data_IF_596174085711
#
_entry.id   IF_596174085711
#
_cell.length_a   1.000
_cell.length_b   1.000
_cell.length_c   1.000
_cell.angle_alpha   90.00
_cell.angle_beta   90.00
_cell.angle_gamma   90.00
#
_symmetry.space_group_name_H-M   'P 1'
#
loop_
_entity.id
_entity.type
_entity.pdbx_description
1 polymer ?
#
# COMPACT_ATOMS: atom_id res chain seq x y z
N UNK A 1 -32.62 14.15 48.00
CA UNK A 1 -31.67 13.29 47.58
C UNK A 1 -31.49 13.03 46.15
N UNK A 2 -30.23 13.04 45.67
CA UNK A 2 -30.23 13.41 44.45
C UNK A 2 -29.36 12.32 43.82
N UNK A 3 -30.46 11.21 43.12
CA UNK A 3 -30.32 10.23 42.70
C UNK A 3 -28.80 9.85 41.22
N UNK A 4 -27.72 9.37 41.30
CA UNK A 4 -26.83 9.22 40.45
C UNK A 4 -27.35 8.44 39.57
N UNK A 5 -27.59 8.72 38.15
CA UNK A 5 -27.68 8.58 36.99
C UNK A 5 -26.48 8.20 36.44
N UNK A 6 -25.92 6.93 36.47
CA UNK A 6 -24.41 6.00 35.69
C UNK A 6 -25.06 5.90 34.24
N UNK A 7 -23.60 6.56 33.34
CA UNK A 7 -24.15 6.61 32.15
C UNK A 7 -23.66 4.54 31.95
N UNK A 8 -25.24 4.22 30.91
CA UNK A 8 -25.26 3.19 30.82
C UNK A 8 -24.24 2.66 29.45
N UNK A 9 -23.10 1.49 29.72
CA UNK A 9 -22.50 1.13 28.98
C UNK A 9 -23.02 0.92 27.78
N UNK A 10 -22.24 0.90 26.33
CA UNK A 10 -22.84 1.17 25.14
C UNK A 10 -22.29 -0.53 24.87
N UNK A 11 -23.58 -1.10 24.25
CA UNK A 11 -23.10 -2.52 24.39
C UNK A 11 -22.02 -2.87 23.33
N UNK A 12 -21.06 -3.55 23.76
CA UNK A 12 -19.98 -3.74 22.45
C UNK A 12 -20.24 -4.21 21.52
N UNK A 13 -20.49 -3.98 20.34
CA UNK A 13 -20.96 -4.65 19.09
C UNK A 13 -20.04 -5.73 19.22
N UNK A 14 -20.15 -6.90 18.79
CA UNK A 14 -19.41 -8.03 18.42
C UNK A 14 -19.09 -7.49 17.08
N UNK A 15 -17.41 -7.40 16.91
CA UNK A 15 -16.95 -6.83 15.74
C UNK A 15 -16.44 -7.87 14.87
N UNK A 16 -17.08 -8.76 14.27
CA UNK A 16 -16.89 -9.87 13.05
C UNK A 16 -16.04 -9.07 12.76
N UNK A 17 -14.89 -9.64 12.86
CA UNK A 17 -13.36 -9.19 12.16
C UNK A 17 -13.38 -9.17 10.77
N UNK A 18 -14.40 -8.17 10.03
CA UNK A 18 -14.30 -8.58 8.29
C UNK A 18 -12.74 -8.14 7.88
N UNK A 19 -12.32 -9.16 7.31
CA UNK A 19 -11.13 -8.55 6.82
C UNK A 19 -11.00 -7.81 5.58
N UNK A 20 -12.18 -7.71 5.02
CA UNK A 20 -12.61 -7.02 3.49
C UNK A 20 -13.50 -6.19 4.17
N UNK A 21 -13.54 -5.01 4.12
CA UNK A 21 -14.92 -4.36 3.65
C UNK A 21 -14.45 -3.07 2.99
N UNK A 22 -16.40 -3.52 1.86
CA UNK A 22 -16.65 -3.12 1.11
C UNK A 22 -17.76 -1.78 1.59
N UNK A 23 -17.72 -1.06 0.15
CA UNK A 23 -18.61 0.18 0.84
C UNK A 23 -20.30 -0.20 -0.11
N UNK A 24 -21.25 0.06 0.81
CA UNK A 24 -22.39 -0.65 0.44
C UNK A 24 -23.20 -0.70 -1.08
N UNK A 25 -22.30 -0.15 -1.89
CA UNK A 25 -22.33 -0.40 -3.22
C UNK A 25 -22.13 -1.19 -3.96
N UNK A 26 -20.77 -1.71 -3.73
CA UNK A 26 -19.87 -2.52 -4.27
C UNK A 26 -19.92 -3.88 -3.75
N UNK A 27 -20.00 -4.47 -4.73
CA UNK A 27 -20.12 -6.19 -4.88
C UNK A 27 -19.01 -6.56 -5.04
N UNK A 28 -18.11 -7.89 -4.71
CA UNK A 28 -16.89 -8.55 -4.89
C UNK A 28 -17.29 -10.12 -5.65
N UNK A 29 -17.15 -10.33 -6.41
CA UNK A 29 -16.99 -11.79 -6.63
C UNK A 29 -16.24 -12.90 -5.91
N UNK A 30 -16.39 -13.80 -5.69
CA UNK A 30 -15.97 -14.58 -4.03
C UNK A 30 -14.68 -14.72 -4.07
N UNK A 31 -14.72 -15.50 -5.65
CA UNK A 31 -12.50 -15.33 -5.79
C UNK A 31 -12.14 -13.98 -5.39
N UNK A 32 -12.62 -13.12 -5.60
CA UNK A 32 -11.88 -12.01 -4.76
C UNK A 32 -11.73 -11.85 -3.42
N UNK A 33 -12.80 -11.70 -2.95
CA UNK A 33 -13.20 -11.86 -1.39
C UNK A 33 -12.43 -12.85 -1.12
N UNK A 34 -12.37 -13.53 -1.42
CA UNK A 34 -11.44 -15.16 -0.64
C UNK A 34 -10.33 -14.59 -0.45
N UNK A 35 -9.65 -14.36 -1.40
CA UNK A 35 -7.81 -13.88 -1.76
C UNK A 35 -8.10 -12.64 -0.85
N UNK A 36 -8.66 -11.58 -0.79
CA UNK A 36 -8.56 -10.35 0.11
C UNK A 36 -8.85 -11.01 1.70
N UNK A 37 -9.74 -11.65 2.10
CA UNK A 37 -10.09 -12.45 3.26
C UNK A 37 -8.72 -12.99 4.12
N UNK A 38 -7.70 -13.18 3.36
CA UNK A 38 -6.45 -13.69 3.68
C UNK A 38 -5.50 -12.65 4.50
N UNK A 39 -5.95 -11.17 4.20
CA UNK A 39 -5.81 -9.84 4.79
C UNK A 39 -3.76 -9.32 4.34
N UNK A 40 -3.63 -8.00 4.35
CA UNK A 40 -2.94 -7.46 4.14
C UNK A 40 -1.38 -7.83 4.33
N UNK A 41 -1.50 -9.16 5.01
CA UNK A 41 -0.15 -9.41 5.60
C UNK A 41 0.09 -10.67 5.03
N UNK A 42 -0.67 -11.37 4.51
CA UNK A 42 -1.08 -12.56 3.78
C UNK A 42 0.21 -12.40 2.64
N UNK A 43 1.42 -13.08 3.01
CA UNK A 43 2.43 -13.23 1.72
C UNK A 43 2.24 -14.51 1.50
N UNK A 44 2.51 -14.26 0.44
CA UNK A 44 2.48 -15.46 -0.25
C UNK A 44 4.02 -16.38 -0.67
N UNK A 45 3.93 -17.15 -0.66
CA UNK A 45 5.38 -18.21 -0.26
C UNK A 45 6.25 -17.61 -1.66
N UNK A 46 7.30 -17.30 -1.56
CA UNK A 46 8.03 -16.99 -3.49
C UNK A 46 8.03 -18.54 -4.03
N UNK A 47 7.47 -18.41 -5.09
CA UNK A 47 8.11 -19.76 -5.93
C UNK A 47 9.56 -19.58 -6.73
N UNK A 48 10.42 -20.77 -5.56
CA UNK A 48 11.80 -20.42 -5.75
C UNK A 48 11.93 -21.84 -6.69
N UNK A 49 12.77 -21.46 -7.47
CA UNK A 49 13.83 -22.76 -8.27
C UNK A 49 14.54 -23.57 -7.64
N UNK A 50 14.79 -24.38 -7.91
CA UNK A 50 15.90 -25.42 -6.67
C UNK A 50 16.96 -24.99 -7.02
N UNK A 51 17.92 -23.89 -7.68
CA UNK A 51 19.02 -23.00 -8.11
C UNK A 51 18.87 -22.29 -6.59
N UNK A 52 17.37 -21.36 -6.58
CA UNK A 52 17.44 -20.01 -5.91
C UNK A 52 17.33 -20.61 -4.30
N UNK A 53 16.43 -22.06 -4.32
CA UNK A 53 16.80 -22.70 -3.03
C UNK A 53 18.18 -22.89 -2.18
N UNK A 54 19.11 -23.00 -3.04
CA UNK A 54 20.14 -23.73 -2.74
C UNK A 54 21.22 -22.20 -2.73
N UNK A 55 20.67 -20.75 -3.43
CA UNK A 55 21.33 -19.71 -3.44
C UNK A 55 20.78 -18.67 -1.65
N UNK A 56 20.04 -19.50 -1.86
CA UNK A 56 19.01 -18.46 -0.22
C UNK A 56 19.52 -19.36 0.90
N UNK A 57 19.68 -21.32 0.61
CA UNK A 57 20.18 -21.71 1.66
C UNK A 57 21.53 -21.21 1.92
N UNK A 58 22.91 -20.62 1.04
CA UNK A 58 23.94 -20.01 1.22
C UNK A 58 23.47 -18.89 2.11
N UNK A 59 22.83 -17.97 1.72
CA UNK A 59 22.82 -16.73 1.98
C UNK A 59 22.64 -16.52 3.61
N UNK A 60 21.78 -17.71 4.17
CA UNK A 60 21.52 -17.77 5.38
C UNK A 60 22.52 -18.31 5.81
N UNK A 61 23.58 -19.11 5.19
CA UNK A 61 24.62 -19.76 5.80
C UNK A 61 25.92 -19.04 6.22
N UNK A 62 25.75 -18.09 5.80
CA UNK A 62 26.28 -17.33 5.49
C UNK A 62 26.13 -15.71 7.00
N UNK A 63 25.47 -15.92 7.05
CA UNK A 63 24.72 -15.19 8.55
C UNK A 63 25.15 -15.80 9.78
N UNK A 64 25.64 -16.90 9.33
CA UNK A 64 25.89 -17.84 11.04
C UNK A 64 27.60 -17.82 11.02
N UNK A 65 27.77 -17.88 12.02
CA UNK A 65 29.41 -18.29 12.67
C UNK A 65 29.95 -19.39 11.80
N UNK A 66 31.19 -19.61 11.47
CA UNK A 66 31.91 -20.49 10.28
C UNK A 66 32.05 -21.82 10.38
N UNK A 67 32.12 -22.50 11.86
CA UNK A 67 32.36 -23.50 12.36
C UNK A 67 30.50 -24.20 12.42
N UNK A 68 29.44 -23.67 12.30
CA UNK A 68 28.47 -24.18 12.03
C UNK A 68 27.76 -23.91 10.52
N UNK A 69 28.47 -23.38 9.76
CA UNK A 69 28.16 -22.95 8.19
C UNK A 69 28.10 -23.95 7.54
N UNK A 70 28.69 -24.87 7.34
CA UNK A 70 28.66 -25.83 6.67
C UNK A 70 27.49 -27.64 7.22
N UNK A 71 27.48 -27.12 8.42
CA UNK A 71 25.55 -28.04 8.90
C UNK A 71 24.88 -26.87 8.62
N UNK A 72 24.80 -26.15 8.49
CA UNK A 72 23.45 -25.22 8.07
C UNK A 72 23.18 -25.32 7.07
N UNK A 73 24.20 -25.17 6.00
CA UNK A 73 23.74 -24.89 4.69
C UNK A 73 23.87 -26.49 4.28
N UNK A 74 24.13 -27.53 4.99
CA UNK A 74 23.76 -29.58 4.92
C UNK A 74 22.18 -29.31 4.98
N UNK A 75 21.51 -28.92 6.08
CA UNK A 75 20.07 -28.58 6.81
C UNK A 75 19.39 -28.30 6.00
N UNK A 76 19.65 -26.96 5.46
CA UNK A 76 19.28 -26.57 4.77
C UNK A 76 18.52 -27.15 3.66
N UNK A 77 19.83 -27.73 2.93
CA UNK A 77 19.79 -28.14 1.17
C UNK A 77 18.82 -29.56 1.92
N UNK A 78 18.84 -30.30 2.78
CA UNK A 78 17.82 -31.80 3.11
C UNK A 78 16.80 -31.29 3.44
N UNK A 79 16.46 -30.00 3.75
CA UNK A 79 14.98 -29.71 3.93
C UNK A 79 14.39 -29.12 2.57
N UNK A 80 15.34 -28.35 2.06
CA UNK A 80 14.69 -27.90 0.56
C UNK A 80 14.27 -29.36 -0.43
N UNK A 81 15.22 -30.20 -0.30
CA UNK A 81 15.48 -31.68 -0.85
C UNK A 81 14.19 -32.31 -0.65
N UNK A 82 13.74 -32.48 0.55
CA UNK A 82 12.45 -32.82 0.72
C UNK A 82 11.26 -32.32 1.07
N UNK A 83 11.02 -30.98 1.23
CA UNK A 83 9.95 -30.53 1.18
C UNK A 83 8.90 -30.42 -0.72
N UNK A 84 7.94 -30.64 -0.16
CA UNK A 84 7.01 -31.30 -1.41
C UNK A 84 7.56 -29.65 -2.49
N UNK A 85 7.95 -29.85 -3.92
CA UNK A 85 7.67 -28.93 -4.54
C UNK A 85 6.20 -28.24 -4.73
N UNK A 86 5.61 -27.11 -3.67
CA UNK A 86 4.09 -26.92 -4.01
C UNK A 86 4.34 -26.33 -5.39
N UNK A 87 3.49 -26.91 -5.83
CA UNK A 87 2.56 -26.45 -7.62
C UNK A 87 2.57 -24.92 -7.21
N UNK A 88 2.90 -24.10 -8.22
CA UNK A 88 2.61 -22.85 -8.52
C UNK A 88 1.17 -22.47 -7.90
N UNK A 89 0.44 -22.32 -6.56
CA UNK A 89 -0.58 -22.27 -6.36
C UNK A 89 -1.60 -20.57 -7.32
N UNK A 90 -1.54 -20.64 -8.38
CA UNK A 90 -1.84 -19.35 -9.28
C UNK A 90 -3.23 -18.70 -8.65
N UNK A 91 -3.82 -19.05 -7.60
CA UNK A 91 -4.63 -17.96 -6.82
C UNK A 91 -3.38 -16.71 -6.41
N UNK A 92 -2.97 -16.46 -7.91
CA UNK A 92 -2.00 -15.49 -7.99
C UNK A 92 -2.83 -13.47 -7.71
N UNK A 93 -2.26 -12.95 -6.76
CA UNK A 93 -3.08 -11.48 -6.56
C UNK A 93 -3.25 -10.93 -8.09
N UNK A 94 -2.52 -11.37 -9.18
CA UNK A 94 -3.10 -10.81 -10.33
C UNK A 94 -4.23 -10.82 -11.03
N UNK A 95 -5.04 -11.57 -10.58
CA UNK A 95 -6.66 -11.90 -11.48
C UNK A 95 -7.36 -10.46 -10.30
N UNK A 96 -7.23 -10.37 -9.18
CA UNK A 96 -7.77 -9.66 -7.88
C UNK A 96 -7.34 -8.41 -8.65
N UNK A 97 -6.05 -8.02 -8.93
CA UNK A 97 -5.60 -6.56 -9.51
C UNK A 97 -6.40 -6.27 -10.60
N UNK A 98 -6.64 -7.19 -12.08
CA UNK A 98 -6.78 -7.23 -12.95
C UNK A 98 -8.08 -6.79 -12.90
N UNK A 99 -9.30 -7.55 -11.71
CA UNK A 99 -10.35 -7.57 -11.25
C UNK A 99 -11.16 -5.71 -10.95
N UNK A 100 -9.87 -5.74 -9.98
CA UNK A 100 -10.32 -4.22 -9.39
C UNK A 100 -9.73 -2.86 -9.89
N UNK A 101 -8.96 -3.02 -11.17
CA UNK A 101 -8.57 -2.03 -12.34
C UNK A 101 -9.64 -1.99 -12.94
N UNK A 102 -10.39 -2.75 -13.61
CA UNK A 102 -11.51 -2.78 -15.01
C UNK A 102 -12.50 -2.51 -14.12
N UNK A 103 -12.65 -2.78 -12.48
CA UNK A 103 -14.48 -2.39 -12.02
C UNK A 103 -13.90 -0.94 -11.62
N UNK A 104 -12.81 -0.41 -11.85
CA UNK A 104 -12.86 1.16 -10.87
C UNK A 104 -13.11 0.82 -9.70
N UNK A 105 -12.20 0.21 -9.60
CA UNK A 105 -12.33 -0.07 -7.71
C UNK A 105 -10.61 -0.01 -6.59
N UNK A 106 -10.73 1.20 -5.62
CA UNK A 106 -9.67 0.91 -4.91
C UNK A 106 -9.44 -0.13 -4.18
N UNK A 107 -7.97 -0.61 -3.74
CA UNK A 107 -8.12 -1.48 -2.52
C UNK A 107 -7.16 -0.22 -1.64
N UNK A 108 -7.81 -0.55 -0.47
CA UNK A 108 -6.84 0.47 1.01
C UNK A 108 -6.90 -0.73 2.19
N UNK A 109 -5.39 0.03 2.77
CA UNK A 109 -5.44 -1.23 3.63
C UNK A 109 -5.98 0.26 4.75
N UNK A 110 -6.59 -0.75 5.41
CA UNK A 110 -6.98 -0.40 6.96
C UNK A 110 -5.81 -0.57 8.03
N UNK A 111 -4.89 0.80 8.58
CA UNK A 111 -4.32 0.76 9.68
C UNK A 111 -4.18 -0.10 11.00
N UNK A 112 -5.58 0.26 11.45
CA UNK A 112 -6.02 -0.22 12.75
C UNK A 112 -6.26 -1.84 12.82
N UNK A 113 -6.84 -2.16 11.70
CA UNK A 113 -7.53 -3.68 11.89
C UNK A 113 -6.98 -4.48 11.10
N UNK A 114 -5.82 -4.32 10.28
CA UNK A 114 -5.49 -4.80 9.46
C UNK A 114 -6.53 -5.67 8.45
N UNK A 115 -7.53 -4.87 8.14
CA UNK A 115 -8.28 -4.99 7.27
C UNK A 115 -8.02 -4.63 5.94
N UNK A 116 -8.74 -5.15 4.98
CA UNK A 116 -9.00 -4.15 3.26
C UNK A 116 -10.01 -3.27 3.08
N UNK A 117 -10.31 -2.33 2.83
CA UNK A 117 -11.48 -1.81 2.60
C UNK A 117 -11.21 -1.84 0.64
N UNK A 118 -11.97 -1.80 0.28
CA UNK A 118 -12.29 -1.53 -1.41
C UNK A 118 -13.61 -0.86 -1.38
N UNK A 119 -13.02 0.20 -2.08
CA UNK A 119 -14.21 1.33 -2.41
C UNK A 119 -13.97 1.88 -3.81
N UNK A 120 -14.79 2.12 -4.34
CA UNK A 120 -14.82 3.24 -5.94
C UNK A 120 -13.93 3.94 -6.32
N UNK A 121 -12.99 4.44 -7.48
CA UNK A 121 -12.16 5.42 -7.59
C UNK A 121 -12.41 6.74 -7.51
N UNK A 122 -13.86 7.18 -7.56
CA UNK A 122 -14.30 8.43 -7.98
C UNK A 122 -14.87 8.61 -6.29
N UNK A 123 -15.34 7.41 -5.27
CA UNK A 123 -15.11 7.87 -3.83
C UNK A 123 -13.78 7.86 -2.82
N UNK A 124 -12.70 7.31 -3.64
CA UNK A 124 -11.47 7.12 -2.71
C UNK A 124 -10.74 8.78 -3.19
N UNK A 125 -11.15 9.39 -4.88
CA UNK A 125 -11.19 10.95 -4.97
C UNK A 125 -11.27 12.07 -4.10
N UNK A 126 -12.44 11.19 -3.66
CA UNK A 126 -13.04 12.46 -2.61
C UNK A 126 -12.78 12.49 -1.85
N UNK A 127 -12.62 11.39 -1.15
CA UNK A 127 -12.06 11.45 0.00
C UNK A 127 -10.68 11.42 0.42
N UNK A 128 -10.07 11.41 -0.37
CA UNK A 128 -8.78 11.96 -0.77
C UNK A 128 -8.83 13.51 -0.52
N UNK A 129 -9.53 13.97 -1.29
CA UNK A 129 -9.42 15.68 -1.38
C UNK A 129 -9.75 16.16 -0.06
N UNK A 130 -11.01 16.04 0.27
CA UNK A 130 -11.46 16.07 2.01
C UNK A 130 -10.61 15.87 2.99
N UNK A 131 -9.87 14.62 2.94
CA UNK A 131 -8.34 14.59 3.71
C UNK A 131 -7.40 15.48 3.50
N UNK A 132 -6.96 15.80 2.19
CA UNK A 132 -5.52 16.38 1.88
C UNK A 132 -6.55 17.82 2.47
N UNK A 133 -7.74 18.55 2.31
CA UNK A 133 -7.89 19.91 2.72
C UNK A 133 -7.86 20.07 3.89
N UNK A 134 -8.93 18.87 4.65
CA UNK A 134 -8.53 18.55 6.43
C UNK A 134 -7.15 18.64 6.64
N UNK A 135 -6.17 18.13 6.50
CA UNK A 135 -4.77 18.11 7.05
C UNK A 135 -3.73 19.24 6.71
N UNK A 136 -3.59 19.82 5.52
CA UNK A 136 -3.23 20.81 4.93
C UNK A 136 -3.92 21.73 4.81
N UNK A 137 -2.86 22.76 4.88
CA UNK A 137 -3.27 24.26 4.53
C UNK A 137 -2.67 24.47 3.10
N UNK A 138 -3.40 25.14 2.86
CA UNK A 138 -3.22 25.23 0.77
C UNK A 138 -1.71 26.29 1.23
N UNK A 139 -0.73 26.12 0.50
CA UNK A 139 0.93 26.55 0.69
C UNK A 139 0.49 27.81 -0.38
N UNK A 140 0.63 29.27 0.40
CA UNK A 140 0.35 30.39 -0.24
C UNK A 140 1.66 30.06 -2.00
N UNK A 141 1.21 30.29 -3.16
CA UNK A 141 1.83 30.66 -4.28
C UNK A 141 3.26 31.24 -4.34
N UNK A 142 3.07 32.25 -2.97
CA UNK A 142 4.49 33.06 -3.44
C UNK A 142 5.53 32.42 -2.79
N UNK A 143 6.59 31.48 -3.43
CA UNK A 143 7.66 31.11 -3.03
C UNK A 143 8.46 32.40 -3.01
N UNK A 144 8.54 32.91 -1.83
CA UNK A 144 9.08 34.13 -0.85
C UNK A 144 10.93 34.18 -1.84
N UNK A 145 11.32 32.92 -2.32
CA UNK A 145 12.81 32.66 -2.98
C UNK A 145 12.44 33.13 -4.52
N UNK A 146 11.51 32.70 -5.11
CA UNK A 146 11.03 33.16 -6.66
C UNK A 146 11.13 34.82 -6.39
N UNK A 147 10.54 35.52 -5.20
CA UNK A 147 10.72 37.28 -5.12
C UNK A 147 12.22 37.73 -5.39
N UNK A 148 13.05 36.79 -4.96
CA UNK A 148 14.57 37.58 -4.84
C UNK A 148 15.14 36.79 -6.15
N UNK A 149 15.12 35.83 -6.19
CA UNK A 149 15.61 35.39 -7.67
C UNK A 149 15.04 35.57 -9.23
N UNK A 150 13.91 36.65 -9.29
CA UNK A 150 13.13 37.30 -9.94
C UNK A 150 13.82 38.65 -10.10
N UNK A 151 14.38 39.62 -8.22
CA UNK A 151 14.84 40.77 -8.31
C UNK A 151 16.35 40.31 -9.01
N UNK A 152 17.20 39.37 -8.70
CA UNK A 152 17.95 39.16 -9.39
C UNK A 152 18.13 39.61 -10.56
N UNK A 153 17.33 38.42 -11.39
CA UNK A 153 17.21 38.32 -12.83
C UNK A 153 16.75 39.77 -13.59
N UNK A 154 15.69 40.45 -12.67
CA UNK A 154 15.87 42.11 -12.85
C UNK A 154 16.87 43.00 -13.23
N UNK A 155 17.67 42.80 -11.81
CA UNK A 155 18.88 43.61 -11.79
C UNK A 155 19.81 43.05 -12.70
N UNK A 156 20.19 42.21 -12.95
CA UNK A 156 20.93 41.96 -13.90
C UNK A 156 20.30 41.41 -15.75
N UNK A 157 19.81 41.85 -15.70
CA UNK A 157 18.51 42.50 -17.22
C UNK A 157 18.63 41.26 -17.80
N UNK A 158 18.63 40.13 -17.26
CA UNK A 158 17.99 38.31 -17.79
C UNK A 158 16.77 38.63 -18.23
N UNK A 159 16.13 39.45 -18.41
CA UNK A 159 14.43 39.18 -18.95
C UNK A 159 13.95 38.30 -20.05
N UNK A 160 15.30 38.30 -21.19
CA UNK A 160 15.12 37.30 -22.48
C UNK A 160 15.03 35.45 -21.93
N UNK A 161 15.52 35.40 -20.62
CA UNK A 161 15.28 34.12 -20.11
C UNK A 161 13.72 33.59 -19.70
N UNK A 162 12.98 34.85 -19.95
CA UNK A 162 11.89 34.35 -18.98
C UNK A 162 10.68 33.57 -20.61
N UNK A 163 10.46 33.53 -21.47
CA UNK A 163 9.70 33.08 -22.30
C UNK A 163 10.07 31.78 -22.92
N UNK A 164 10.92 30.80 -22.30
CA UNK A 164 11.56 29.51 -22.74
C UNK A 164 10.69 28.90 -21.76
N UNK A 165 9.57 29.34 -20.87
CA UNK A 165 8.73 27.88 -20.36
C UNK A 165 7.21 28.01 -20.58
N UNK A 166 7.28 27.38 -22.06
CA UNK A 166 5.92 27.14 -22.79
C UNK A 166 4.66 26.93 -21.46
N UNK A 167 4.01 28.29 -21.29
CA UNK A 167 2.85 28.06 -20.73
C UNK A 167 2.13 28.40 -21.51
N UNK A 168 0.95 27.98 -22.64
CA UNK A 168 -0.07 28.39 -23.33
C UNK A 168 -0.90 28.89 -22.36
N UNK A 169 -1.86 30.37 -22.89
CA UNK A 169 -2.39 31.04 -22.25
C UNK A 169 -3.82 30.41 -22.48
N UNK A 170 -4.49 30.24 -20.93
CA UNK A 170 -6.21 29.53 -21.13
C UNK A 170 -6.84 31.10 -21.60
N UNK A 171 -7.61 30.39 -22.67
CA UNK A 171 -8.60 31.43 -23.22
C UNK A 171 -9.73 30.91 -22.40
N UNK A 172 -10.39 32.05 -22.00
CA UNK A 172 -11.97 32.31 -21.89
C UNK A 172 -13.15 31.84 -20.72
#
# INVERSE_FOLDING_TARGET
MKGTHLPRKKKKTVFTRQKVVTEATVTLPEQVTNVLQQGPKFCQEPVLFPVERLAQARRISHRVPEDVRLRCTQECVQVFSSAPIRPRNSKGLKPVVDYLTSSHLCLLESDKEGSFVVIPEDSYVDKARAALQKNFVAAPDKCSKATRALALLGNLNLSGLRDEEGVPPRSG
#
